data_IF_533252226353
#
_entry.id   IF_533252226353
#
_cell.length_a   1.000
_cell.length_b   1.000
_cell.length_c   1.000
_cell.angle_alpha   90.00
_cell.angle_beta   90.00
_cell.angle_gamma   90.00
#
_symmetry.space_group_name_H-M   'P 1'
#
loop_
_entity.id
_entity.type
_entity.pdbx_description
1 polymer ?
#
# COMPACT_ATOMS: atom_id res chain seq x y z
N UNK A 1 -40.31 -46.86 21.40
CA UNK A 1 -40.97 -48.31 21.82
C UNK A 1 -41.92 -48.36 20.79
N UNK A 2 -41.88 -49.45 20.23
CA UNK A 2 -42.69 -49.87 19.11
C UNK A 2 -43.41 -50.82 20.36
N UNK A 3 -44.76 -50.54 20.57
CA UNK A 3 -45.63 -51.60 21.51
C UNK A 3 -46.34 -51.86 20.18
N UNK A 4 -46.14 -53.72 20.43
CA UNK A 4 -46.50 -54.62 19.50
C UNK A 4 -47.54 -55.15 20.41
N UNK A 5 -48.66 -54.53 21.36
CA UNK A 5 -49.55 -55.92 21.83
C UNK A 5 -51.10 -54.63 22.32
N UNK A 6 -51.66 -54.25 21.29
CA UNK A 6 -53.30 -54.70 21.05
C UNK A 6 -53.38 -55.04 19.55
N UNK A 7 -53.81 -55.44 18.81
CA UNK A 7 -53.79 -55.73 17.34
C UNK A 7 -55.36 -54.67 17.29
N UNK A 8 -54.53 -54.37 16.29
CA UNK A 8 -54.91 -52.73 15.35
C UNK A 8 -56.50 -53.45 14.71
N UNK A 9 -57.41 -53.38 14.77
CA UNK A 9 -58.85 -53.61 14.34
C UNK A 9 -58.62 -52.49 12.59
N UNK A 10 -59.72 -53.35 11.64
CA UNK A 10 -59.85 -52.47 10.59
C UNK A 10 -60.72 -51.43 11.34
N UNK A 11 -60.79 -50.05 10.88
CA UNK A 11 -61.61 -48.93 10.59
C UNK A 11 -60.71 -48.03 12.23
N UNK A 12 -59.74 -48.81 12.83
CA UNK A 12 -59.33 -47.92 14.29
C UNK A 12 -58.23 -46.83 13.27
N UNK A 13 -58.53 -45.43 14.02
CA UNK A 13 -57.85 -44.34 13.97
C UNK A 13 -56.13 -44.65 14.07
N UNK A 14 -55.21 -44.06 13.78
CA UNK A 14 -53.69 -44.54 13.81
C UNK A 14 -53.36 -43.37 13.14
N UNK A 15 -51.83 -43.56 13.77
CA UNK A 15 -51.31 -42.47 13.49
C UNK A 15 -50.23 -42.62 12.61
N UNK A 16 -49.32 -42.05 11.49
CA UNK A 16 -48.36 -42.42 11.09
C UNK A 16 -47.15 -41.60 11.87
N UNK A 17 -45.64 -41.88 11.35
CA UNK A 17 -44.70 -41.58 11.85
C UNK A 17 -44.49 -39.99 11.88
N UNK A 18 -45.04 -39.22 10.59
CA UNK A 18 -45.25 -37.98 10.32
C UNK A 18 -46.29 -37.00 11.10
N UNK A 19 -47.09 -38.11 12.10
CA UNK A 19 -48.36 -37.76 12.62
C UNK A 19 -49.46 -37.54 12.12
N UNK A 20 -49.20 -38.01 10.95
CA UNK A 20 -51.03 -37.61 9.88
C UNK A 20 -51.77 -38.70 10.39
N UNK A 21 -53.38 -38.57 10.53
CA UNK A 21 -54.15 -39.26 11.06
C UNK A 21 -54.54 -40.35 9.70
N UNK A 22 -54.71 -41.57 9.90
CA UNK A 22 -55.01 -42.82 9.17
C UNK A 22 -56.23 -43.20 9.77
N UNK A 23 -56.97 -44.15 8.88
CA UNK A 23 -57.65 -45.17 9.48
C UNK A 23 -57.23 -46.51 8.76
N UNK A 24 -57.14 -47.41 9.78
CA UNK A 24 -56.09 -48.82 9.88
C UNK A 24 -57.09 -49.68 9.03
N UNK A 25 -56.62 -50.17 7.50
CA UNK A 25 -57.16 -50.94 6.66
C UNK A 25 -56.75 -52.40 6.61
N UNK A 26 -55.57 -52.75 7.20
CA UNK A 26 -55.74 -54.43 7.25
C UNK A 26 -53.90 -54.45 7.80
N UNK A 27 -53.40 -55.01 7.89
CA UNK A 27 -52.18 -55.60 8.18
C UNK A 27 -51.87 -56.32 6.49
N UNK A 28 -50.24 -56.57 6.45
CA UNK A 28 -50.40 -57.25 5.16
C UNK A 28 -49.07 -57.83 5.62
N UNK A 29 -48.59 -58.89 4.80
CA UNK A 29 -47.26 -59.76 4.16
C UNK A 29 -45.86 -59.13 5.12
N UNK A 30 -44.91 -59.33 5.47
CA UNK A 30 -43.99 -58.71 5.90
C UNK A 30 -44.06 -57.50 6.87
N UNK A 31 -44.75 -57.41 7.95
CA UNK A 31 -44.88 -56.54 8.21
C UNK A 31 -45.49 -55.04 8.15
N UNK A 32 -45.98 -55.01 7.17
CA UNK A 32 -46.90 -53.59 6.33
C UNK A 32 -47.83 -53.23 7.16
N UNK A 33 -48.58 -52.46 6.88
CA UNK A 33 -50.15 -51.97 7.56
C UNK A 33 -50.17 -51.16 6.28
N UNK A 34 -51.79 -51.31 5.53
CA UNK A 34 -52.49 -50.93 4.69
C UNK A 34 -53.10 -49.65 5.74
N UNK A 35 -53.07 -48.28 5.07
CA UNK A 35 -54.08 -47.07 5.61
C UNK A 35 -54.60 -46.29 4.91
N UNK A 36 -55.70 -45.65 4.94
CA UNK A 36 -56.30 -45.00 4.61
C UNK A 36 -56.26 -43.54 4.87
N UNK A 37 -55.66 -42.41 4.30
CA UNK A 37 -55.61 -40.87 5.12
C UNK A 37 -57.01 -40.69 5.60
N UNK A 38 -56.92 -39.99 6.15
CA UNK A 38 -58.33 -39.01 7.28
C UNK A 38 -58.13 -37.14 6.88
N UNK A 39 -58.52 -36.52 6.01
CA UNK A 39 -58.87 -35.26 5.67
C UNK A 39 -59.72 -34.56 6.40
N UNK A 40 -59.42 -33.18 6.84
CA UNK A 40 -60.10 -32.64 7.74
C UNK A 40 -60.93 -31.80 6.48
N UNK A 41 -62.14 -31.79 6.02
CA UNK A 41 -62.60 -30.37 5.13
C UNK A 41 -63.67 -30.00 5.18
N UNK A 42 -63.74 -28.56 5.24
CA UNK A 42 -65.55 -28.15 6.00
C UNK A 42 -65.24 -28.72 7.65
N UNK A 43 -64.79 -29.33 8.38
CA UNK A 43 -64.97 -29.00 9.55
C UNK A 43 -65.29 -30.55 9.19
N UNK A 44 -65.51 -31.67 8.55
CA UNK A 44 -65.87 -32.96 8.60
C UNK A 44 -64.34 -33.82 8.00
N UNK A 45 -64.30 -35.20 8.89
CA UNK A 45 -63.67 -35.50 8.73
C UNK A 45 -63.82 -36.54 7.36
N UNK A 46 -62.71 -36.91 6.10
CA UNK A 46 -63.22 -37.36 4.80
C UNK A 46 -61.86 -38.01 4.95
N UNK A 47 -62.45 -39.30 4.58
CA UNK A 47 -61.32 -40.86 4.69
C UNK A 47 -61.19 -40.88 3.43
N UNK A 48 -59.84 -40.87 2.67
CA UNK A 48 -59.47 -41.15 1.31
C UNK A 48 -60.01 -42.85 0.91
N UNK A 49 -60.14 -42.59 -0.31
CA UNK A 49 -60.68 -44.02 -1.16
C UNK A 49 -59.62 -44.51 -1.53
N UNK A 50 -57.64 -44.17 -1.01
CA UNK A 50 -56.52 -44.77 -1.90
C UNK A 50 -56.00 -45.22 -0.40
N UNK A 51 -55.86 -46.51 -0.69
CA UNK A 51 -54.75 -47.11 0.55
C UNK A 51 -53.62 -46.79 0.14
N UNK A 52 -52.90 -46.70 1.03
CA UNK A 52 -51.43 -46.16 1.25
C UNK A 52 -50.69 -47.58 1.93
N UNK A 53 -49.37 -48.03 1.69
CA UNK A 53 -49.02 -49.01 2.05
C UNK A 53 -47.55 -48.34 3.30
N UNK A 54 -47.30 -48.35 4.43
CA UNK A 54 -46.30 -47.97 5.47
C UNK A 54 -45.96 -49.00 6.37
N UNK A 55 -45.04 -48.89 6.70
CA UNK A 55 -43.61 -49.61 7.34
C UNK A 55 -44.33 -49.96 9.56
N UNK A 56 -44.87 -48.79 9.56
CA UNK A 56 -45.37 -48.58 11.34
C UNK A 56 -46.55 -47.81 11.29
N UNK A 57 -47.45 -47.87 12.14
CA UNK A 57 -48.39 -46.83 12.70
C UNK A 57 -48.37 -47.13 14.02
N UNK A 58 -49.35 -46.09 14.66
CA UNK A 58 -49.07 -45.84 16.39
C UNK A 58 -50.50 -45.71 16.59
N UNK A 59 -50.27 -46.05 17.79
CA UNK A 59 -52.00 -45.84 18.61
C UNK A 59 -52.46 -43.88 18.76
N UNK A 60 -51.38 -43.31 19.03
CA UNK A 60 -51.08 -42.00 19.36
C UNK A 60 -50.14 -41.15 18.22
N UNK A 61 -50.77 -39.81 18.27
CA UNK A 61 -49.94 -39.09 17.40
C UNK A 61 -47.90 -39.21 18.21
N UNK A 62 -46.80 -39.44 17.05
CA UNK A 62 -45.85 -39.72 18.04
C UNK A 62 -45.26 -37.97 18.14
N UNK A 63 -46.12 -37.44 18.97
CA UNK A 63 -46.05 -35.82 18.63
C UNK A 63 -44.90 -35.76 19.57
N UNK A 64 -44.17 -36.51 20.48
CA UNK A 64 -42.53 -36.16 20.96
C UNK A 64 -41.72 -35.81 20.09
N UNK A 65 -41.53 -37.18 19.22
CA UNK A 65 -40.34 -37.43 18.24
C UNK A 65 -40.60 -36.14 17.02
N UNK A 66 -41.49 -35.65 16.98
CA UNK A 66 -42.08 -34.09 16.06
C UNK A 66 -41.08 -32.95 16.25
N UNK A 67 -41.78 -32.86 17.80
CA UNK A 67 -41.40 -31.77 18.54
C UNK A 67 -39.92 -31.74 18.92
N UNK A 68 -39.40 -33.24 19.35
CA UNK A 68 -38.17 -32.76 19.59
C UNK A 68 -37.12 -32.45 17.59
N UNK A 69 -37.70 -33.03 16.54
CA UNK A 69 -36.87 -33.10 15.57
C UNK A 69 -37.41 -31.38 15.18
N UNK A 70 -38.23 -30.60 15.64
CA UNK A 70 -38.98 -29.24 14.88
C UNK A 70 -37.75 -28.10 16.29
N UNK A 71 -37.85 -28.43 17.20
CA UNK A 71 -36.76 -28.12 18.35
C UNK A 71 -35.13 -27.72 17.39
N UNK A 72 -34.61 -28.99 17.08
CA UNK A 72 -33.14 -29.14 16.75
C UNK A 72 -32.79 -28.37 15.04
N UNK A 73 -34.44 -28.39 14.41
CA UNK A 73 -34.45 -27.63 13.13
C UNK A 73 -34.70 -26.37 13.47
N UNK A 74 -35.27 -26.21 14.56
CA UNK A 74 -34.94 -24.55 14.97
C UNK A 74 -33.77 -24.22 15.65
N UNK A 75 -32.94 -24.65 16.58
CA UNK A 75 -31.70 -24.98 17.00
C UNK A 75 -30.73 -24.54 15.75
N UNK A 76 -30.81 -25.58 14.69
CA UNK A 76 -29.91 -25.57 13.56
C UNK A 76 -30.21 -23.46 12.57
N UNK A 77 -31.61 -23.42 12.61
CA UNK A 77 -31.69 -22.49 12.14
C UNK A 77 -31.47 -21.02 13.00
N UNK A 78 -31.23 -20.85 14.01
CA UNK A 78 -30.97 -20.50 14.98
C UNK A 78 -29.03 -19.74 15.11
N UNK A 79 -28.56 -21.24 14.65
CA UNK A 79 -27.29 -21.23 14.61
C UNK A 79 -26.73 -20.80 13.28
N UNK A 80 -27.52 -21.15 12.10
CA UNK A 80 -27.20 -20.26 10.52
C UNK A 80 -27.97 -19.00 11.06
N UNK A 81 -28.96 -18.30 11.53
CA UNK A 81 -29.01 -17.22 11.81
C UNK A 81 -27.75 -15.96 11.95
N UNK A 82 -27.65 -16.29 13.28
CA UNK A 82 -26.25 -16.14 13.89
C UNK A 82 -24.79 -16.17 13.40
N UNK A 83 -24.35 -16.85 12.78
CA UNK A 83 -23.30 -17.38 11.51
C UNK A 83 -23.64 -16.20 10.82
N UNK A 84 -24.79 -15.82 9.82
CA UNK A 84 -24.94 -15.38 8.91
C UNK A 84 -24.62 -14.02 9.15
N UNK A 85 -25.26 -13.42 10.41
CA UNK A 85 -25.79 -12.16 10.86
C UNK A 85 -24.27 -11.63 11.48
N UNK A 86 -23.30 -12.40 11.51
CA UNK A 86 -21.78 -12.21 11.97
C UNK A 86 -20.95 -11.94 10.94
N UNK A 87 -21.25 -12.75 9.68
CA UNK A 87 -20.30 -12.85 8.86
C UNK A 87 -20.71 -11.38 7.65
N UNK A 88 -22.43 -10.74 8.01
CA UNK A 88 -22.94 -9.39 7.63
C UNK A 88 -21.91 -8.69 8.14
N UNK A 89 -21.99 -8.24 9.51
CA UNK A 89 -20.96 -7.77 10.29
C UNK A 89 -19.68 -7.42 9.84
N UNK A 90 -19.29 -8.85 9.18
CA UNK A 90 -17.83 -8.37 9.30
C UNK A 90 -17.15 -8.27 7.83
N UNK A 91 -18.07 -8.25 7.14
CA UNK A 91 -18.39 -7.81 5.84
C UNK A 91 -18.58 -6.21 5.45
N UNK A 92 -19.28 -5.78 6.20
CA UNK A 92 -19.55 -4.27 6.58
C UNK A 92 -18.38 -3.42 7.21
N UNK A 93 -17.82 -4.22 8.25
CA UNK A 93 -16.45 -3.92 8.88
C UNK A 93 -15.33 -3.90 8.13
N UNK A 94 -15.31 -4.89 7.32
CA UNK A 94 -14.07 -5.16 6.20
C UNK A 94 -14.29 -4.21 4.77
N UNK A 95 -15.56 -3.83 4.62
CA UNK A 95 -15.69 -2.56 3.23
C UNK A 95 -15.40 -1.54 3.71
N UNK A 96 -15.61 -1.05 5.53
CA UNK A 96 -15.76 0.34 6.10
C UNK A 96 -13.88 0.33 5.93
N UNK A 97 -13.48 -0.72 6.23
CA UNK A 97 -11.64 -0.21 6.62
C UNK A 97 -11.27 0.16 5.10
N UNK A 98 -12.03 -1.26 4.00
CA UNK A 98 -11.29 -0.52 3.05
C UNK A 98 -11.36 0.71 2.11
N UNK A 99 -12.52 1.35 2.76
CA UNK A 99 -12.97 2.58 2.15
C UNK A 99 -12.11 3.58 2.87
N UNK A 100 -12.23 3.22 4.45
CA UNK A 100 -11.08 4.70 5.04
C UNK A 100 -9.64 4.20 4.65
N UNK A 101 -9.39 2.64 4.36
CA UNK A 101 -7.52 2.86 3.42
C UNK A 101 -7.64 3.07 2.70
N UNK A 102 -8.60 3.52 1.50
CA UNK A 102 -8.47 4.15 0.39
C UNK A 102 -8.51 4.90 0.16
N UNK A 103 -9.30 5.54 0.97
CA UNK A 103 -9.03 7.46 1.36
C UNK A 103 -7.99 7.57 2.39
N UNK A 104 -7.33 7.03 3.04
CA UNK A 104 -6.22 7.22 3.55
C UNK A 104 -4.76 7.14 2.91
N UNK A 105 -5.09 6.12 1.89
CA UNK A 105 -4.30 6.66 0.74
C UNK A 105 -4.08 7.57 -0.69
N UNK A 106 -5.65 7.33 -0.53
CA UNK A 106 -5.62 9.08 -1.41
C UNK A 106 -4.96 10.06 -0.72
N UNK A 107 -5.35 10.39 0.28
CA UNK A 107 -5.49 11.60 1.09
C UNK A 107 -3.66 11.59 1.11
N UNK A 108 -2.60 10.55 1.19
CA UNK A 108 -1.43 10.41 0.94
C UNK A 108 -0.50 11.10 -0.60
N UNK A 109 -0.72 12.10 -0.44
CA UNK A 109 0.40 12.38 -1.66
C UNK A 109 1.45 11.58 -2.23
N UNK A 110 2.14 10.92 -1.53
CA UNK A 110 2.92 10.09 -1.97
C UNK A 110 2.44 8.77 -2.46
N UNK A 111 1.62 8.46 -2.60
CA UNK A 111 0.76 7.18 -3.16
C UNK A 111 0.41 7.78 -4.33
N UNK A 112 0.40 8.59 -4.62
CA UNK A 112 -0.37 9.83 -5.93
C UNK A 112 1.11 9.51 -6.95
N UNK A 113 1.67 10.03 -6.15
CA UNK A 113 3.26 10.02 -6.92
C UNK A 113 3.47 8.62 -7.51
N UNK A 114 3.95 7.70 -6.67
CA UNK A 114 4.09 6.67 -6.89
C UNK A 114 3.45 5.75 -7.70
N UNK A 115 1.63 5.87 -7.89
CA UNK A 115 1.00 5.54 -8.97
C UNK A 115 1.07 6.47 -10.45
N UNK A 116 1.67 7.45 -10.42
CA UNK A 116 1.73 8.79 -11.38
C UNK A 116 3.42 7.61 -12.27
N UNK A 117 4.25 7.76 -11.19
CA UNK A 117 5.39 6.61 -11.75
C UNK A 117 5.21 5.77 -12.11
N UNK A 118 4.53 4.74 -12.16
CA UNK A 118 3.83 3.08 -12.51
C UNK A 118 3.14 3.32 -13.39
N UNK A 119 2.73 4.59 -13.70
CA UNK A 119 1.33 4.67 -14.93
C UNK A 119 2.28 5.97 -16.08
N UNK A 120 4.04 5.44 -16.04
CA UNK A 120 4.72 6.29 -16.74
C UNK A 120 4.35 8.21 -17.14
N UNK A 121 3.34 8.39 -15.86
CA UNK A 121 3.56 10.42 -15.92
C UNK A 121 4.42 11.26 -15.62
N UNK A 122 5.56 10.56 -14.56
CA UNK A 122 6.50 11.48 -13.91
C UNK A 122 7.63 11.64 -15.33
N UNK A 123 7.52 12.61 -16.02
CA UNK A 123 8.34 13.25 -16.94
C UNK A 123 9.79 14.05 -16.87
N UNK A 124 9.55 14.34 -15.10
CA UNK A 124 10.90 15.38 -14.49
C UNK A 124 11.20 14.61 -13.35
N UNK A 125 12.76 14.68 -12.80
CA UNK A 125 12.91 14.82 -11.57
C UNK A 125 14.28 16.03 -11.32
N UNK A 126 13.61 16.62 -9.99
CA UNK A 126 14.88 17.92 -9.44
C UNK A 126 15.62 16.82 -8.58
N UNK A 127 16.74 16.34 -9.23
CA UNK A 127 18.20 15.98 -8.51
C UNK A 127 18.47 16.48 -7.41
N UNK A 128 18.28 16.33 -6.53
CA UNK A 128 19.03 17.08 -4.89
C UNK A 128 20.58 16.45 -4.53
N UNK A 129 21.59 16.82 -6.09
CA UNK A 129 23.05 16.16 -5.57
C UNK A 129 23.51 17.40 -4.43
N UNK A 130 24.55 16.79 -3.57
CA UNK A 130 24.81 17.39 -1.94
C UNK A 130 25.79 18.63 -2.38
N UNK A 131 26.60 18.69 -3.22
CA UNK A 131 27.48 19.53 -3.85
C UNK A 131 27.52 20.45 -4.68
N UNK A 132 26.74 20.10 -5.85
CA UNK A 132 26.26 20.56 -6.80
C UNK A 132 25.19 21.50 -7.10
N UNK A 133 24.19 21.27 -6.06
CA UNK A 133 23.14 21.81 -5.74
C UNK A 133 21.84 21.19 -6.56
N UNK A 134 20.29 21.55 -6.78
CA UNK A 134 19.22 21.06 -7.10
C UNK A 134 19.16 21.21 -8.74
N UNK A 135 18.73 20.03 -9.30
CA UNK A 135 19.07 19.85 -11.06
C UNK A 135 17.88 19.22 -11.59
N UNK A 136 17.11 19.83 -12.72
CA UNK A 136 16.00 19.61 -12.77
C UNK A 136 17.00 18.53 -14.57
N UNK A 137 16.30 17.12 -14.38
CA UNK A 137 16.41 16.08 -15.37
C UNK A 137 15.07 15.50 -15.87
N UNK A 138 15.10 15.36 -17.64
CA UNK A 138 13.63 14.34 -17.85
C UNK A 138 14.04 13.39 -17.45
N UNK A 139 12.84 12.32 -16.99
CA UNK A 139 13.09 10.93 -16.25
C UNK A 139 14.09 9.76 -17.03
N UNK A 140 14.03 10.07 -18.63
CA UNK A 140 14.98 8.93 -18.94
C UNK A 140 16.05 9.92 -19.66
N UNK A 141 16.78 10.39 -18.53
CA UNK A 141 18.10 10.91 -18.55
C UNK A 141 18.52 10.94 -16.68
N UNK A 142 17.07 11.22 -15.94
CA UNK A 142 17.60 11.09 -14.39
C UNK A 142 18.65 10.03 -13.88
N UNK A 143 18.65 8.83 -13.82
CA UNK A 143 18.95 7.85 -13.57
C UNK A 143 20.04 7.07 -14.22
N UNK A 144 20.49 7.33 -14.94
CA UNK A 144 21.43 7.54 -16.27
C UNK A 144 23.13 7.96 -15.64
N UNK A 145 23.86 6.89 -14.87
CA UNK A 145 24.60 7.09 -14.46
C UNK A 145 26.23 7.04 -15.47
N UNK A 146 26.42 7.53 -15.56
CA UNK A 146 27.36 7.79 -16.26
C UNK A 146 29.09 6.80 -15.60
N UNK A 147 29.59 5.84 -16.35
CA UNK A 147 30.78 5.35 -15.48
C UNK A 147 31.34 5.04 -17.00
N UNK A 148 32.65 5.39 -16.71
CA UNK A 148 33.92 5.35 -17.91
C UNK A 148 33.40 4.64 -19.00
N UNK A 149 32.39 5.42 -19.93
CA UNK A 149 32.40 5.39 -21.82
C UNK A 149 30.91 4.54 -21.64
N UNK A 150 30.22 4.16 -20.61
CA UNK A 150 28.70 4.10 -20.66
C UNK A 150 27.57 4.67 -19.86
N UNK A 151 26.59 4.46 -20.13
CA UNK A 151 25.25 4.60 -19.11
C UNK A 151 24.40 3.70 -18.46
N UNK A 152 24.81 3.10 -17.43
CA UNK A 152 24.17 2.13 -16.42
C UNK A 152 22.38 2.30 -16.29
N UNK A 153 21.60 1.89 -16.38
CA UNK A 153 20.62 1.87 -15.96
C UNK A 153 20.42 2.08 -14.58
N UNK A 154 20.11 2.69 -13.43
CA UNK A 154 19.37 2.56 -12.12
C UNK A 154 19.12 1.14 -12.16
N UNK A 155 19.63 0.10 -11.43
CA UNK A 155 18.51 -1.34 -11.29
C UNK A 155 17.51 -0.77 -9.81
N UNK A 156 17.36 0.07 -9.27
CA UNK A 156 16.24 0.21 -8.37
C UNK A 156 16.00 1.42 -7.99
N UNK A 157 15.02 1.53 -8.14
CA UNK A 157 14.08 2.68 -7.32
C UNK A 157 13.40 2.30 -6.12
N UNK A 158 14.01 2.60 -4.40
CA UNK A 158 13.93 3.02 -3.48
C UNK A 158 13.43 4.18 -2.85
N UNK A 159 11.36 3.69 -2.91
CA UNK A 159 11.12 5.15 -2.28
C UNK A 159 10.88 4.96 -0.90
N UNK A 160 11.67 5.42 -0.28
CA UNK A 160 11.67 6.13 1.41
C UNK A 160 11.00 6.71 1.96
N UNK A 161 9.38 6.76 2.54
CA UNK A 161 8.74 8.03 3.62
C UNK A 161 9.28 8.10 4.84
N UNK A 162 9.67 9.28 4.67
CA UNK A 162 9.98 9.83 5.89
C UNK A 162 8.91 10.78 6.69
N UNK A 163 8.53 10.09 7.73
CA UNK A 163 7.40 11.14 8.87
C UNK A 163 7.58 12.03 9.30
N UNK A 164 9.56 11.93 9.72
CA UNK A 164 9.76 13.09 10.49
C UNK A 164 10.22 14.15 10.00
N UNK A 165 9.63 14.73 9.11
CA UNK A 165 10.46 16.21 8.41
C UNK A 165 8.77 16.07 7.52
N UNK A 166 7.55 16.84 8.14
CA UNK A 166 6.47 17.85 7.20
C UNK A 166 6.61 18.32 5.78
N UNK A 167 8.06 17.82 5.15
CA UNK A 167 7.99 17.81 3.56
C UNK A 167 8.77 17.08 3.33
N UNK A 168 8.22 15.87 3.14
CA UNK A 168 9.47 14.62 2.64
C UNK A 168 10.09 14.90 0.98
N UNK A 169 11.15 14.72 1.45
CA UNK A 169 12.88 14.74 0.29
C UNK A 169 12.15 13.32 0.03
N UNK A 170 12.11 12.81 -1.30
CA UNK A 170 12.05 11.16 -1.63
C UNK A 170 13.45 11.04 -2.03
N UNK A 171 13.72 10.42 -1.00
CA UNK A 171 15.14 9.81 -1.02
C UNK A 171 15.53 8.24 -1.90
N UNK A 172 15.80 8.53 -3.49
CA UNK A 172 15.76 8.03 -3.69
C UNK A 172 17.48 7.39 -3.92
N UNK A 173 17.63 6.34 -3.85
CA UNK A 173 19.13 5.37 -3.80
C UNK A 173 19.30 4.56 -5.47
N UNK A 174 20.34 5.15 -5.63
CA UNK A 174 20.69 5.03 -6.91
C UNK A 174 22.53 4.21 -6.75
N UNK A 175 22.49 3.02 -6.82
CA UNK A 175 23.54 2.29 -6.66
C UNK A 175 23.90 2.64 -4.90
N UNK A 176 25.12 2.29 -4.52
CA UNK A 176 25.28 2.36 -2.89
C UNK A 176 25.49 3.72 -1.75
N UNK A 177 25.30 4.72 -3.07
CA UNK A 177 24.80 6.49 -3.11
C UNK A 177 23.37 6.85 -2.70
N UNK A 178 23.01 7.71 -1.66
CA UNK A 178 21.95 7.79 -1.52
C UNK A 178 21.27 9.04 -1.99
N UNK A 179 20.64 9.59 -3.06
CA UNK A 179 20.61 10.80 -3.61
C UNK A 179 19.38 11.11 -4.26
N UNK A 180 18.83 12.20 -2.94
CA UNK A 180 17.41 12.66 -2.78
C UNK A 180 16.99 13.58 -4.32
N UNK A 181 15.93 13.58 -4.57
CA UNK A 181 15.18 14.07 -6.02
C UNK A 181 13.90 13.83 -5.58
N UNK A 182 12.97 14.88 -6.67
CA UNK A 182 11.02 14.95 -6.15
C UNK A 182 11.12 14.77 -7.63
N UNK A 183 9.96 14.05 -7.82
CA UNK A 183 9.65 13.72 -9.31
C UNK A 183 8.30 14.50 -9.24
N UNK A 184 8.33 14.94 -10.69
CA UNK A 184 7.62 16.07 -11.34
C UNK A 184 6.39 15.45 -12.92
N UNK A 185 5.10 15.65 -12.81
CA UNK A 185 4.79 15.54 -13.83
C UNK A 185 4.72 16.16 -15.16
N UNK A 186 5.14 17.40 -14.89
CA UNK A 186 5.53 18.32 -16.04
C UNK A 186 7.28 19.08 -15.56
N UNK A 187 7.87 20.20 -16.69
CA UNK A 187 8.50 20.56 -16.77
C UNK A 187 8.49 21.94 -16.00
N UNK A 188 6.98 21.97 -16.10
CA UNK A 188 6.64 23.51 -15.19
C UNK A 188 6.60 23.40 -13.65
N UNK A 189 6.15 22.12 -13.31
CA UNK A 189 6.15 21.54 -12.57
C UNK A 189 7.55 21.29 -11.52
N UNK A 190 8.19 20.86 -12.42
CA UNK A 190 9.82 20.75 -11.91
C UNK A 190 10.93 22.23 -11.95
N UNK A 191 10.55 22.94 -12.63
CA UNK A 191 11.00 24.20 -12.80
C UNK A 191 10.73 24.91 -11.27
N UNK A 192 9.43 24.87 -11.10
CA UNK A 192 8.71 25.34 -9.55
C UNK A 192 9.50 25.06 -8.45
N UNK A 193 9.48 23.05 -8.25
CA UNK A 193 9.97 22.63 -7.32
C UNK A 193 11.79 23.21 -7.50
N UNK A 194 11.96 22.98 -8.32
CA UNK A 194 13.40 23.13 -8.44
C UNK A 194 14.07 24.83 -7.69
N UNK A 195 13.21 25.45 -7.89
CA UNK A 195 13.17 26.90 -7.24
C UNK A 195 13.04 26.84 -5.84
N UNK A 196 12.08 25.92 -5.60
CA UNK A 196 12.06 25.60 -4.44
C UNK A 196 13.07 25.15 -2.98
N UNK A 197 13.58 23.79 -3.99
CA UNK A 197 14.77 23.23 -3.24
C UNK A 197 16.05 23.98 -3.25
N UNK A 198 16.12 25.27 -4.69
CA UNK A 198 17.52 26.45 -4.34
C UNK A 198 17.13 26.61 -3.35
N UNK A 199 15.82 27.37 -2.51
CA UNK A 199 15.71 28.32 -1.73
C UNK A 199 16.32 27.77 -0.02
N UNK A 200 16.23 26.28 0.18
CA UNK A 200 16.26 25.41 1.02
C UNK A 200 17.80 25.17 0.74
N UNK A 201 18.65 24.79 -0.25
CA UNK A 201 19.74 24.58 -0.36
C UNK A 201 20.87 25.59 0.12
N UNK A 202 20.15 27.09 -0.34
CA UNK A 202 21.00 28.31 -0.09
C UNK A 202 20.52 28.43 1.46
N UNK A 203 19.78 27.95 2.07
CA UNK A 203 19.41 28.27 3.85
C UNK A 203 20.52 27.06 4.59
N UNK A 204 20.75 26.18 3.96
CA UNK A 204 21.53 25.03 4.69
C UNK A 204 22.43 24.91 4.03
N UNK A 205 22.71 25.91 2.85
CA UNK A 205 24.68 26.03 2.74
C UNK A 205 25.12 27.12 3.12
N UNK A 206 24.96 28.13 3.71
CA UNK A 206 25.28 29.03 4.66
C UNK A 206 26.16 28.76 5.69
N UNK A 207 25.79 27.05 6.19
CA UNK A 207 26.29 26.96 7.14
C UNK A 207 28.08 26.21 7.08
N UNK A 208 27.91 25.77 5.64
CA UNK A 208 29.02 24.99 4.88
C UNK A 208 28.88 25.02 3.45
N UNK A 209 30.30 25.36 2.73
CA UNK A 209 30.46 25.68 1.95
C UNK A 209 30.43 24.33 1.10
N UNK A 210 30.20 24.49 -0.58
CA UNK A 210 30.34 22.95 -1.37
C UNK A 210 31.88 23.20 -1.79
N UNK A 211 31.98 22.05 -2.10
CA UNK A 211 33.62 22.02 -2.36
C UNK A 211 33.96 22.66 -3.57
N UNK A 212 32.94 22.81 -4.76
CA UNK A 212 33.11 23.70 -5.83
C UNK A 212 31.61 25.03 -5.67
N UNK A 213 32.82 26.11 -5.26
CA UNK A 213 31.36 27.17 -5.20
C UNK A 213 31.01 27.85 -6.60
N UNK A 214 31.82 27.60 -7.43
CA UNK A 214 30.85 27.66 -8.74
C UNK A 214 29.99 27.29 -9.52
N UNK A 215 29.98 26.06 -9.44
CA UNK A 215 28.76 25.28 -9.78
C UNK A 215 27.72 25.35 -9.25
N UNK A 216 27.14 25.93 -8.26
CA UNK A 216 25.93 26.24 -7.43
C UNK A 216 25.30 27.78 -8.85
N UNK A 217 26.54 27.98 -9.12
CA UNK A 217 26.41 29.45 -9.42
C UNK A 217 26.00 29.53 -11.05
N UNK A 218 26.68 28.26 -11.88
CA UNK A 218 26.08 27.75 -13.16
C UNK A 218 25.20 27.25 -13.18
N UNK A 219 24.66 26.51 -12.29
CA UNK A 219 23.35 25.74 -12.56
C UNK A 219 22.26 26.58 -12.30
N UNK A 220 22.06 27.60 -11.65
CA UNK A 220 21.31 28.70 -11.06
C UNK A 220 21.06 29.31 -12.60
N UNK A 221 22.03 29.98 -12.81
CA UNK A 221 22.05 30.65 -14.03
C UNK A 221 21.44 30.08 -15.67
N UNK A 222 22.03 28.74 -15.61
CA UNK A 222 21.59 27.78 -16.78
C UNK A 222 20.17 27.73 -16.25
N UNK A 223 19.51 27.57 -15.27
CA UNK A 223 17.78 27.41 -14.42
C UNK A 223 17.70 29.14 -14.59
N UNK A 224 17.65 29.99 -15.08
CA UNK A 224 17.04 31.39 -14.65
C UNK A 224 17.04 31.71 -13.52
N UNK A 225 17.58 30.77 -11.93
CA UNK A 225 17.16 31.29 -10.78
C UNK A 225 18.12 32.37 -10.36
N UNK A 226 17.33 33.03 -9.59
CA UNK A 226 17.74 34.01 -8.20
C UNK A 226 19.23 33.33 -7.90
N UNK A 227 20.70 33.99 -7.64
CA UNK A 227 21.23 33.94 -6.76
C UNK A 227 21.27 34.82 -5.33
N UNK A 228 21.82 34.30 -4.35
CA UNK A 228 21.93 35.49 -3.54
C UNK A 228 22.87 36.23 -3.16
N UNK A 229 22.83 37.73 -2.94
CA UNK A 229 23.81 38.60 -3.26
C UNK A 229 25.09 37.94 -2.49
N UNK A 230 24.72 37.27 -0.75
CA UNK A 230 25.68 37.19 0.26
C UNK A 230 26.46 35.75 -0.65
N UNK A 231 26.14 35.14 -1.16
CA UNK A 231 27.08 33.82 -1.86
C UNK A 231 27.97 34.24 -2.97
N UNK A 232 27.68 35.68 -3.53
CA UNK A 232 28.29 36.14 -5.09
C UNK A 232 29.46 36.76 -4.07
N UNK A 233 29.11 37.64 -3.45
CA UNK A 233 30.31 38.76 -2.10
C UNK A 233 31.02 37.22 -1.98
N UNK A 234 30.26 36.29 -1.10
CA UNK A 234 31.64 35.18 -0.62
C UNK A 234 32.70 34.41 -1.46
N UNK A 235 31.87 33.95 -2.54
CA UNK A 235 32.64 33.85 -3.91
C UNK A 235 33.83 34.50 -4.27
N UNK A 236 33.38 36.11 -4.89
CA UNK A 236 34.31 36.89 -5.23
C UNK A 236 35.75 37.03 -3.71
N UNK A 237 35.04 37.06 -2.65
CA UNK A 237 36.35 37.31 -1.14
C UNK A 237 36.87 35.83 -1.52
N UNK A 238 36.76 34.50 -1.67
CA UNK A 238 37.24 33.34 -2.01
C UNK A 238 38.28 33.69 -2.64
N UNK A 239 37.82 33.85 -4.00
CA UNK A 239 38.87 34.08 -4.99
C UNK A 239 39.71 35.23 -4.96
N UNK A 240 39.23 36.34 -4.59
CA UNK A 240 40.48 37.63 -3.80
C UNK A 240 41.61 36.96 -2.93
N UNK A 241 41.26 36.06 -1.70
CA UNK A 241 41.92 35.89 -0.56
C UNK A 241 42.64 34.49 -1.18
N UNK A 242 42.25 34.02 -2.30
CA UNK A 242 43.11 32.42 -3.00
C UNK A 242 44.55 33.52 -3.70
N UNK A 243 44.33 34.80 -4.73
CA UNK A 243 44.73 35.10 -5.39
C UNK A 243 45.69 35.94 -4.16
N UNK A 244 45.33 36.61 -3.37
CA UNK A 244 46.41 36.96 -2.36
C UNK A 244 47.03 35.91 -2.15
N UNK A 245 46.69 34.75 -1.72
CA UNK A 245 47.96 33.37 -1.25
C UNK A 245 48.68 33.68 -2.17
N UNK A 246 48.24 33.26 -3.79
CA UNK A 246 49.28 32.81 -5.20
C UNK A 246 50.27 34.28 -4.89
N UNK A 247 50.01 35.21 -4.64
CA UNK A 247 50.80 35.73 -5.19
C UNK A 247 51.82 36.11 -3.64
N UNK A 248 51.26 35.90 -2.59
CA UNK A 248 52.20 35.92 -1.01
C UNK A 248 53.24 34.42 -1.86
N UNK A 249 52.91 33.20 -1.85
CA UNK A 249 53.83 32.06 -2.78
C UNK A 249 54.74 32.74 -3.42
N UNK A 250 53.96 33.37 -4.67
CA UNK A 250 54.96 33.55 -5.63
C UNK A 250 56.26 34.52 -5.19
N UNK A 251 55.56 35.85 -3.90
CA UNK A 251 56.84 36.67 -3.68
C UNK A 251 58.11 35.58 -2.95
N UNK A 252 57.42 34.99 -2.08
CA UNK A 252 58.64 34.05 -1.06
C UNK A 252 59.34 33.59 -1.87
N UNK A 253 58.73 32.25 -3.46
CA UNK A 253 59.51 32.07 -3.94
C UNK A 253 60.71 32.81 -4.93
N UNK A 254 60.50 34.08 -5.37
CA UNK A 254 61.05 35.00 -6.11
C UNK A 254 62.09 35.81 -4.89
N UNK A 255 61.79 36.09 -3.75
CA UNK A 255 62.61 36.24 -2.72
C UNK A 255 63.97 35.54 -2.36
N UNK A 256 63.75 34.05 -2.26
CA UNK A 256 64.26 32.76 -2.29
C UNK A 256 65.30 33.00 -3.25
N UNK A 257 64.47 33.07 -4.71
CA UNK A 257 65.53 32.80 -6.00
C UNK A 257 66.66 34.06 -6.18
N UNK A 258 65.87 35.39 -5.22
CA UNK A 258 67.13 36.03 -5.30
C UNK A 258 67.73 36.16 -4.38
N UNK A 259 67.87 35.25 -3.49
CA UNK A 259 68.75 35.08 -2.20
C UNK A 259 69.59 34.14 -2.54
N UNK A 260 69.10 33.12 -3.34
CA UNK A 260 69.85 32.32 -4.14
C UNK A 260 71.33 33.15 -4.79
N UNK A 261 70.39 33.81 -6.41
CA UNK A 261 71.60 34.82 -7.18
C UNK A 261 72.58 35.58 -5.76
N UNK A 262 72.28 36.35 -5.22
CA UNK A 262 72.78 36.73 -4.62
C UNK A 262 74.10 35.85 -4.09
N UNK A 263 74.05 34.66 -3.17
CA UNK A 263 74.94 34.20 -2.46
C UNK A 263 76.14 33.47 -3.97
N UNK A 264 75.31 33.11 -5.37
CA UNK A 264 76.40 32.77 -6.66
C UNK A 264 77.42 33.65 -6.37
N UNK A 265 76.83 35.31 -6.73
CA UNK A 265 77.13 36.59 -7.03
C UNK A 265 78.43 36.66 -6.15
N UNK A 266 77.91 36.42 -5.02
CA UNK A 266 78.94 36.43 -4.02
C UNK A 266 80.10 35.24 -3.64
N UNK A 267 79.97 33.70 -4.43
CA UNK A 267 81.09 33.04 -4.37
C UNK A 267 82.18 32.81 -5.45
N UNK A 268 81.44 33.69 -6.46
CA UNK A 268 82.33 34.05 -7.89
C UNK A 268 83.44 34.74 -7.63
N UNK A 269 84.96 34.39 -7.61
CA UNK A 269 85.86 35.62 -7.26
C UNK A 269 86.14 35.86 -8.53
N UNK A 270 86.65 37.47 -8.09
CA UNK A 270 86.76 38.22 -9.30
C UNK A 270 88.20 37.29 -10.07
N UNK A 271 88.43 37.70 -11.51
CA UNK A 271 89.03 36.87 -12.41
C UNK A 271 90.03 37.95 -12.43
#
# INVERSE_FOLDING_TARGET
MSMTDKTMKIGDEVYLADGSLCQYAGALDGGQHAVRHVYESDGEPWVSDRITVVGAVFKKAPVEVLDARVAERRGELSEIDERLSAARQEALTLERQRVATAKAIAACRPAEIVAAWLAGKVTHFVMLDSDAGPSLRPANAAFKKQFGGGFAPADELKVTLDRSAGSTPWVYRIGGEGHAAVPCLSEEEGTAALATEWKRFWTTKRQRMPWNPELPVTRCRAAGLPIPNWYLEQLENDKRAAAQKRLTDAQKVLDEAKAELAAIASATPSA
#
